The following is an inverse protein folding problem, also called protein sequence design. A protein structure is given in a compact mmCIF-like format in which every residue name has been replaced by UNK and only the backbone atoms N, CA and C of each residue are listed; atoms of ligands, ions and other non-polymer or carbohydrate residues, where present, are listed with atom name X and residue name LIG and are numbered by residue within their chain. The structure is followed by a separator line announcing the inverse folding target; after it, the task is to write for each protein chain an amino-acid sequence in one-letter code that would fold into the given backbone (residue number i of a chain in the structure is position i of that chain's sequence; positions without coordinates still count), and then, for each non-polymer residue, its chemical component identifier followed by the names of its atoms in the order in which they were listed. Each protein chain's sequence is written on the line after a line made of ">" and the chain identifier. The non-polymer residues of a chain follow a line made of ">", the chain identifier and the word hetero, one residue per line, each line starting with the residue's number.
data_IF_166154988959
#
_entry.id   IF_166154988959
#
_cell.length_a   1.000
_cell.length_b   1.000
_cell.length_c   1.000
_cell.angle_alpha   90.00
_cell.angle_beta   90.00
_cell.angle_gamma   90.00
#
_symmetry.space_group_name_H-M   'P 1'
#
loop_
_entity.id
_entity.type
_entity.pdbx_description
1 polymer ?
#
# COMPACT_ATOMS: atom_id res chain seq x y z
N UNK A 1 12.82 10.41 29.27
CA UNK A 1 13.97 10.49 28.25
C UNK A 1 13.47 9.41 27.58
N UNK A 2 13.51 9.92 26.04
CA UNK A 2 12.74 9.17 25.22
C UNK A 2 13.75 8.32 24.20
N UNK A 3 14.17 7.23 24.31
CA UNK A 3 14.73 6.42 23.89
C UNK A 3 14.37 6.07 22.40
N UNK A 4 15.25 6.56 21.41
CA UNK A 4 15.62 6.84 19.90
C UNK A 4 15.30 5.49 19.22
N UNK A 5 14.11 4.42 19.18
CA UNK A 5 14.30 3.26 18.74
C UNK A 5 14.73 3.48 17.17
N UNK A 6 15.77 3.35 16.71
CA UNK A 6 16.51 3.75 15.50
C UNK A 6 15.79 2.10 14.49
N UNK A 7 14.88 2.45 13.57
CA UNK A 7 14.52 0.89 12.62
C UNK A 7 15.41 1.03 12.30
N UNK A 8 16.12 -0.61 11.49
CA UNK A 8 17.22 -0.77 11.03
C UNK A 8 16.29 -0.44 9.26
N UNK A 9 16.97 0.28 8.74
CA UNK A 9 17.08 0.73 7.46
C UNK A 9 16.96 -0.54 6.44
N UNK A 10 15.47 -0.73 6.18
CA UNK A 10 15.29 -2.01 4.67
C UNK A 10 15.95 -1.72 3.48
N UNK A 11 16.42 -0.41 3.14
CA UNK A 11 17.63 -0.72 2.08
C UNK A 11 18.78 -1.67 1.93
N UNK A 12 19.50 -1.81 3.36
CA UNK A 12 21.19 -2.64 3.46
C UNK A 12 20.60 -4.21 3.12
N UNK A 13 19.63 -4.65 2.74
CA UNK A 13 19.34 -6.62 2.63
C UNK A 13 19.42 -6.16 0.64
N UNK A 14 19.13 -5.52 0.49
CA UNK A 14 19.28 -6.08 -1.51
C UNK A 14 20.35 -5.21 -2.07
N UNK A 15 20.95 -6.94 -2.34
CA UNK A 15 22.14 -7.15 -2.80
C UNK A 15 22.22 -6.52 -4.26
N UNK A 16 23.20 -5.11 -4.76
CA UNK A 16 22.77 -4.77 -6.13
C UNK A 16 23.48 -5.50 -7.31
N UNK A 17 22.19 -6.15 -7.97
CA UNK A 17 22.09 -6.27 -9.31
C UNK A 17 21.67 -5.21 -10.20
N UNK A 18 22.68 -4.49 -10.01
CA UNK A 18 22.45 -3.50 -11.13
C UNK A 18 21.87 -3.14 -12.75
N UNK A 19 20.76 -3.35 -12.81
CA UNK A 19 19.79 -3.19 -14.21
C UNK A 19 19.47 -1.56 -14.07
N UNK A 20 20.89 -0.41 -15.07
CA UNK A 20 20.24 0.26 -15.27
C UNK A 20 19.42 0.58 -15.99
N UNK A 21 18.17 1.66 -15.59
CA UNK A 21 17.28 1.94 -16.84
C UNK A 21 18.02 3.13 -17.33
N UNK A 22 18.02 2.90 -18.73
CA UNK A 22 19.12 4.49 -19.04
C UNK A 22 17.51 5.31 -19.28
N UNK A 23 17.00 6.41 -19.00
CA UNK A 23 16.35 7.42 -19.79
C UNK A 23 16.58 7.58 -21.22
N UNK A 24 16.07 7.22 -22.19
CA UNK A 24 16.68 7.40 -23.60
C UNK A 24 15.56 8.69 -24.05
N UNK A 25 15.98 10.16 -23.56
CA UNK A 25 14.84 10.86 -24.65
C UNK A 25 15.19 11.02 -26.20
N UNK A 26 13.86 10.41 -26.90
CA UNK A 26 14.36 10.82 -28.34
C UNK A 26 13.92 12.13 -28.78
N UNK A 27 14.74 12.77 -29.61
CA UNK A 27 15.04 14.07 -30.32
C UNK A 27 14.95 13.68 -31.51
N UNK A 28 13.76 13.88 -32.19
CA UNK A 28 13.36 13.74 -33.82
C UNK A 28 14.31 14.95 -34.27
N UNK A 29 14.94 14.07 -36.09
CA UNK A 29 15.25 14.62 -36.81
C UNK A 29 15.07 13.60 -37.88
N UNK A 30 13.99 14.12 -39.13
CA UNK A 30 14.26 13.85 -40.26
C UNK A 30 14.65 13.87 -41.41
N UNK A 31 15.86 13.06 -41.80
CA UNK A 31 15.91 13.32 -43.58
C UNK A 31 16.23 11.91 -44.06
N UNK A 32 15.88 11.88 -45.32
CA UNK A 32 15.67 11.33 -46.51
C UNK A 32 17.18 10.76 -47.10
N UNK A 33 16.93 9.36 -47.79
CA UNK A 33 17.39 9.67 -49.16
C UNK A 33 17.89 7.92 -49.68
N UNK A 34 17.26 6.85 -49.96
CA UNK A 34 17.34 6.29 -51.29
C UNK A 34 18.31 5.22 -51.25
N UNK A 35 17.81 4.44 -52.10
CA UNK A 35 18.37 3.30 -53.00
C UNK A 35 19.11 2.16 -52.66
N UNK A 36 18.90 0.53 -52.89
CA UNK A 36 19.58 -0.18 -53.85
C UNK A 36 20.21 -1.30 -53.51
N UNK A 37 19.43 -2.45 -53.82
CA UNK A 37 20.38 -3.54 -54.73
C UNK A 37 21.03 -4.13 -53.83
N UNK A 38 20.37 -5.91 -53.41
CA UNK A 38 20.48 -7.17 -54.31
C UNK A 38 22.15 -7.84 -53.87
N UNK A 39 21.94 -8.85 -52.94
CA UNK A 39 22.39 -9.52 -53.23
C UNK A 39 22.13 -11.17 -52.44
N UNK A 40 21.66 -12.22 -53.16
CA UNK A 40 21.79 -13.48 -52.69
C UNK A 40 22.86 -14.04 -52.04
N UNK A 41 22.84 -15.27 -51.11
CA UNK A 41 23.73 -16.32 -51.15
C UNK A 41 23.60 -16.88 -49.40
N UNK A 42 22.52 -17.98 -49.61
CA UNK A 42 22.43 -19.37 -49.40
C UNK A 42 23.37 -19.73 -48.40
N UNK A 43 22.92 -20.74 -47.42
CA UNK A 43 22.99 -21.76 -47.04
C UNK A 43 24.51 -22.07 -45.53
N UNK A 44 24.18 -22.30 -44.65
CA UNK A 44 24.59 -23.45 -44.07
C UNK A 44 23.29 -23.42 -42.49
N UNK A 45 23.01 -24.79 -42.43
CA UNK A 45 22.30 -25.65 -41.86
C UNK A 45 23.50 -25.76 -41.01
N UNK A 46 23.01 -25.20 -39.28
CA UNK A 46 23.75 -25.92 -38.26
C UNK A 46 22.70 -26.17 -37.13
N UNK A 47 22.60 -27.74 -36.51
CA UNK A 47 21.90 -28.71 -35.91
C UNK A 47 21.38 -27.59 -34.44
N UNK A 48 20.55 -27.73 -34.04
CA UNK A 48 19.79 -27.20 -33.20
C UNK A 48 19.66 -28.04 -32.05
N UNK A 49 20.95 -28.43 -30.85
CA UNK A 49 20.88 -28.55 -29.87
C UNK A 49 19.95 -27.91 -29.17
N UNK A 50 18.69 -28.81 -28.65
CA UNK A 50 17.73 -28.42 -27.91
C UNK A 50 18.08 -28.55 -26.45
N UNK A 51 18.08 -26.95 -25.91
CA UNK A 51 18.61 -27.05 -24.51
C UNK A 51 17.23 -26.54 -24.10
N UNK A 52 16.73 -27.66 -23.65
CA UNK A 52 15.17 -27.33 -22.68
C UNK A 52 15.59 -26.59 -21.56
N UNK A 53 14.21 -25.21 -21.57
CA UNK A 53 14.47 -24.12 -20.33
C UNK A 53 13.76 -24.90 -19.11
N UNK A 54 13.66 -26.25 -18.77
CA UNK A 54 13.13 -26.82 -17.75
C UNK A 54 13.58 -26.81 -16.76
N UNK A 55 14.66 -26.43 -16.37
CA UNK A 55 14.93 -26.63 -14.46
C UNK A 55 15.46 -25.76 -14.40
N UNK A 56 15.27 -24.12 -14.91
CA UNK A 56 15.49 -22.81 -14.01
C UNK A 56 13.84 -22.47 -13.70
N UNK A 57 12.92 -22.65 -14.93
CA UNK A 57 11.73 -22.38 -14.72
C UNK A 57 10.66 -22.92 -13.31
N UNK A 58 11.44 -24.56 -13.39
CA UNK A 58 10.82 -25.43 -11.80
C UNK A 58 11.22 -24.94 -10.59
N UNK A 59 12.51 -24.32 -10.59
CA UNK A 59 13.27 -23.61 -9.19
C UNK A 59 12.31 -22.66 -8.82
N UNK A 60 12.20 -21.53 -10.18
CA UNK A 60 11.14 -20.73 -9.71
C UNK A 60 10.25 -20.80 -9.41
N UNK A 61 9.31 -21.17 -9.51
CA UNK A 61 7.85 -22.13 -9.56
C UNK A 61 7.59 -22.50 -7.80
N UNK A 62 8.87 -23.80 -7.85
CA UNK A 62 8.78 -24.00 -6.33
C UNK A 62 9.24 -23.09 -5.50
N UNK A 63 10.22 -22.21 -5.52
CA UNK A 63 10.42 -21.17 -4.60
C UNK A 63 9.19 -20.19 -4.24
N UNK A 64 8.53 -20.06 -4.93
CA UNK A 64 7.05 -18.80 -4.98
C UNK A 64 6.27 -19.86 -4.02
N UNK A 65 5.99 -20.90 -4.18
CA UNK A 65 4.56 -21.38 -3.12
C UNK A 65 5.25 -21.03 -1.61
N UNK A 66 6.85 -21.88 -1.51
CA UNK A 66 6.67 -21.19 -0.07
C UNK A 66 7.20 -19.87 0.45
N UNK A 67 7.62 -19.04 -0.24
CA UNK A 67 7.63 -17.39 0.08
C UNK A 67 6.30 -17.10 0.24
N UNK A 68 4.95 -17.53 -0.17
CA UNK A 68 3.98 -17.23 -0.45
C UNK A 68 2.83 -17.58 0.99
N UNK A 69 3.54 -18.99 1.66
CA UNK A 69 3.16 -19.49 2.54
C UNK A 69 4.08 -18.98 4.02
N UNK A 70 5.37 -18.24 3.78
CA UNK A 70 5.98 -17.37 4.63
C UNK A 70 5.30 -16.63 4.89
N UNK A 71 4.46 -15.52 4.19
CA UNK A 71 3.90 -14.65 3.80
C UNK A 71 2.91 -14.32 4.32
N UNK A 72 2.05 -15.48 4.63
CA UNK A 72 0.71 -15.66 4.98
C UNK A 72 0.59 -16.08 6.28
N UNK A 73 1.83 -16.64 6.80
CA UNK A 73 2.20 -16.90 8.31
C UNK A 73 2.84 -15.64 9.14
N UNK A 74 3.27 -15.12 8.39
CA UNK A 74 4.17 -13.96 9.19
C UNK A 74 3.19 -12.64 9.04
N UNK A 75 1.95 -12.47 8.10
CA UNK A 75 0.84 -11.82 8.27
C UNK A 75 -0.37 -12.52 9.02
N UNK A 76 -0.59 -13.36 9.46
CA UNK A 76 -1.24 -13.94 10.73
C UNK A 76 -0.54 -13.92 12.23
N UNK A 77 0.71 -13.62 12.36
CA UNK A 77 1.39 -13.27 13.29
C UNK A 77 1.40 -11.93 13.97
N UNK A 78 1.24 -10.84 12.04
CA UNK A 78 1.05 -9.41 12.51
C UNK A 78 -0.38 -9.23 12.95
N UNK A 79 -1.44 -9.77 12.44
CA UNK A 79 -3.14 -9.85 12.99
C UNK A 79 -2.68 -10.44 14.18
N UNK A 80 -2.06 -11.31 14.69
CA UNK A 80 -2.20 -11.22 16.42
C UNK A 80 -1.52 -10.86 17.00
N UNK A 81 -0.44 -9.26 16.42
CA UNK A 81 -0.17 -8.27 17.09
C UNK A 81 -1.06 -7.20 16.87
N UNK A 82 -1.58 -6.96 16.33
CA UNK A 82 -2.41 -5.97 16.58
C UNK A 82 -3.84 -6.20 17.39
N UNK A 83 -4.33 -7.70 17.90
CA UNK A 83 -4.65 -7.88 19.06
C UNK A 83 -4.08 -7.54 20.62
N UNK A 84 -2.70 -7.84 20.00
CA UNK A 84 -1.85 -7.55 21.23
C UNK A 84 -1.07 -6.62 21.73
N UNK A 85 -2.02 -5.73 20.63
CA UNK A 85 -1.43 -4.30 20.89
C UNK A 85 0.62 -3.89 20.95
N UNK A 86 1.04 -4.91 20.10
CA UNK A 86 2.29 -5.30 20.17
C UNK A 86 3.24 -4.32 18.87
N UNK A 87 3.24 -3.33 18.70
CA UNK A 87 3.85 -2.14 18.27
C UNK A 87 5.49 -2.87 17.64
N UNK A 88 6.32 -2.63 18.54
CA UNK A 88 7.66 -3.29 18.08
C UNK A 88 7.64 -4.93 17.47
N UNK A 89 7.15 -5.67 18.24
CA UNK A 89 7.10 -7.22 17.97
C UNK A 89 6.75 -6.96 16.56
N UNK A 90 5.89 -6.07 15.86
CA UNK A 90 4.91 -6.34 14.75
C UNK A 90 5.93 -6.27 13.60
N UNK A 91 6.80 -4.84 13.84
CA UNK A 91 7.76 -4.39 13.44
C UNK A 91 8.91 -5.07 13.04
N UNK A 92 9.36 -5.94 14.19
CA UNK A 92 10.59 -6.70 14.40
C UNK A 92 10.10 -7.98 13.14
N UNK A 93 8.49 -8.61 13.03
CA UNK A 93 7.77 -9.97 12.50
C UNK A 93 8.36 -9.34 11.32
N UNK A 94 8.56 -7.97 10.64
CA UNK A 94 8.70 -7.35 9.19
C UNK A 94 9.64 -7.21 8.59
N UNK A 95 10.25 -6.82 9.32
CA UNK A 95 11.79 -6.79 8.98
C UNK A 95 12.52 -8.25 8.98
N UNK A 96 11.90 -9.59 9.65
CA UNK A 96 12.47 -10.54 9.84
C UNK A 96 11.89 -11.27 8.34
N UNK A 97 11.57 -11.03 7.76
CA UNK A 97 10.66 -11.06 5.89
C UNK A 97 11.75 -10.90 5.17
N UNK A 98 12.70 -9.74 5.58
CA UNK A 98 13.68 -9.68 4.61
C UNK A 98 15.12 -10.58 5.20
N UNK A 99 15.42 -10.48 6.51
CA UNK A 99 16.38 -10.57 7.36
C UNK A 99 16.72 -11.85 7.25
N UNK A 100 15.87 -13.16 7.37
CA UNK A 100 15.64 -14.34 7.82
C UNK A 100 15.15 -15.03 6.68
N UNK A 101 14.65 -14.87 5.79
CA UNK A 101 13.27 -15.63 4.58
C UNK A 101 14.10 -14.40 2.99
N UNK A 102 14.78 -13.22 3.42
CA UNK A 102 15.36 -12.29 1.92
C UNK A 102 13.94 -12.61 1.02
N UNK A 103 12.86 -12.50 1.81
CA UNK A 103 11.52 -11.72 1.00
C UNK A 103 10.87 -10.44 1.67
N UNK A 104 10.67 -9.92 0.38
CA UNK A 104 10.12 -8.36 0.84
C UNK A 104 8.60 -8.60 1.15
N UNK A 105 8.02 -7.73 1.73
CA UNK A 105 7.47 -7.47 2.46
C UNK A 105 6.23 -7.05 1.61
N UNK A 106 4.59 -7.85 1.05
CA UNK A 106 3.71 -7.48 0.52
C UNK A 106 2.97 -6.23 1.11
N UNK A 107 2.11 -5.51 0.18
CA UNK A 107 1.44 -4.89 0.89
C UNK A 107 0.36 -5.27 2.27
N UNK A 108 0.13 -6.56 1.86
CA UNK A 108 -0.87 -6.92 2.97
C UNK A 108 -0.05 -7.40 4.69
N UNK A 109 1.21 -7.65 4.85
CA UNK A 109 1.60 -7.81 5.85
C UNK A 109 2.56 -6.07 6.15
N UNK A 110 2.83 -5.58 5.00
CA UNK A 110 3.03 -4.17 5.72
C UNK A 110 1.56 -3.44 6.15
N UNK A 111 0.27 -3.43 5.76
CA UNK A 111 -1.21 -2.76 6.49
C UNK A 111 -0.91 -3.41 7.86
N UNK A 112 -0.52 -4.87 7.85
CA UNK A 112 -1.19 -5.60 8.64
C UNK A 112 -0.41 -4.97 10.37
N UNK A 113 1.27 -4.82 9.55
CA UNK A 113 2.39 -3.88 10.61
C UNK A 113 1.49 -2.68 11.15
N UNK A 114 1.11 -2.01 10.46
CA UNK A 114 0.79 -0.44 10.89
C UNK A 114 -0.21 -0.45 11.43
N UNK A 115 -1.68 -1.64 11.17
CA UNK A 115 -2.64 -1.80 11.93
C UNK A 115 -2.31 -2.29 13.29
N UNK A 116 -0.92 -2.78 13.68
CA UNK A 116 -0.50 -2.79 14.83
C UNK A 116 0.04 -1.72 16.10
N UNK A 117 1.00 -0.88 14.60
CA UNK A 117 1.54 0.26 15.35
C UNK A 117 0.15 1.19 16.20
N UNK A 118 -0.80 1.14 14.94
CA UNK A 118 -2.02 1.74 15.25
C UNK A 118 -2.54 1.49 16.56
N UNK A 119 -3.04 0.37 16.86
CA UNK A 119 -3.50 -0.27 17.59
C UNK A 119 -2.69 -0.18 19.00
N UNK A 120 -1.65 0.04 19.59
CA UNK A 120 -0.33 0.10 19.93
C UNK A 120 -0.59 1.33 20.31
N UNK A 121 -0.98 2.66 19.65
CA UNK A 121 -0.80 3.73 19.76
C UNK A 121 0.23 4.39 19.56
N UNK A 122 1.28 3.67 18.69
CA UNK A 122 2.42 4.41 18.09
C UNK A 122 2.50 4.83 16.82
N UNK A 123 1.95 6.23 16.49
CA UNK A 123 1.83 6.56 15.35
C UNK A 123 3.19 7.04 14.63
N UNK A 124 4.07 7.35 15.50
CA UNK A 124 5.50 7.72 14.68
C UNK A 124 5.89 6.25 13.98
N UNK A 125 5.84 5.21 14.55
CA UNK A 125 6.36 3.98 14.15
C UNK A 125 6.14 3.42 13.03
N UNK A 126 4.28 3.65 13.25
CA UNK A 126 2.92 3.27 11.86
C UNK A 126 3.97 4.58 10.60
N UNK A 127 4.04 5.53 10.87
CA UNK A 127 4.88 6.81 9.77
C UNK A 127 5.83 6.44 9.09
N UNK A 128 6.64 5.55 9.91
CA UNK A 128 7.76 5.51 9.94
C UNK A 128 7.66 3.81 8.64
N UNK A 129 6.96 3.09 9.42
CA UNK A 129 6.88 1.60 8.07
C UNK A 129 6.45 2.24 6.87
N UNK A 130 5.46 3.01 7.18
CA UNK A 130 4.15 3.61 5.86
C UNK A 130 5.40 3.64 4.60
N UNK A 131 6.70 4.87 4.82
CA UNK A 131 7.51 5.91 4.10
C UNK A 131 8.68 4.84 4.01
N UNK A 132 9.37 3.75 5.10
CA UNK A 132 10.37 2.91 4.44
C UNK A 132 10.17 1.51 3.93
N UNK A 133 8.90 1.42 4.00
CA UNK A 133 8.11 0.13 2.55
C UNK A 133 7.47 0.65 1.20
N UNK A 134 6.21 1.96 1.82
CA UNK A 134 5.68 2.25 0.51
C UNK A 134 6.44 3.44 -0.76
N UNK A 135 6.93 4.34 0.55
CA UNK A 135 7.57 5.70 -0.08
C UNK A 135 8.96 5.17 -0.42
N UNK A 136 9.86 4.16 0.39
CA UNK A 136 11.24 3.71 0.14
C UNK A 136 10.83 2.48 -1.07
N UNK A 137 9.32 2.47 -1.74
CA UNK A 137 9.52 1.88 -3.38
C UNK A 137 9.75 -0.18 -3.48
N UNK A 138 9.81 -0.59 -2.01
CA UNK A 138 9.81 -1.71 -1.40
C UNK A 138 8.43 -2.33 -2.18
N UNK A 139 7.63 -2.27 -1.90
CA UNK A 139 5.86 -2.45 -2.57
C UNK A 139 5.34 -1.74 -3.12
N UNK A 140 4.20 -1.41 -3.59
CA UNK A 140 2.40 -0.40 -3.53
C UNK A 140 1.53 -0.38 -2.70
N UNK A 141 1.34 0.60 -2.17
CA UNK A 141 0.26 0.53 -1.12
C UNK A 141 -0.92 0.27 -1.58
N UNK A 142 -2.00 -0.72 -0.98
CA UNK A 142 -3.45 -0.69 -1.43
C UNK A 142 -4.28 0.30 -0.15
N UNK A 143 -5.35 0.42 -0.92
CA UNK A 143 -6.48 1.38 -0.15
C UNK A 143 -6.14 1.10 1.71
N UNK A 144 -6.06 -0.28 1.91
CA UNK A 144 -6.31 -0.99 3.18
C UNK A 144 -4.88 -0.32 4.16
N UNK A 145 -3.69 -0.38 3.27
CA UNK A 145 -2.47 0.21 3.93
C UNK A 145 -3.01 1.70 4.21
N UNK A 146 -3.35 2.56 3.63
CA UNK A 146 -3.48 3.79 3.83
C UNK A 146 -4.24 3.99 4.59
N UNK A 147 -5.52 3.49 4.22
CA UNK A 147 -6.72 3.42 5.68
C UNK A 147 -6.58 3.38 6.86
N UNK A 148 -5.12 2.31 6.99
CA UNK A 148 -5.11 1.71 8.89
C UNK A 148 -4.40 2.69 9.07
N UNK A 149 -2.85 3.75 8.10
CA UNK A 149 -2.54 4.86 8.82
C UNK A 149 -3.59 6.29 9.02
N UNK A 150 -4.79 5.99 7.93
CA UNK A 150 -5.35 7.60 8.21
C UNK A 150 -6.47 7.34 9.65
N UNK A 151 -6.48 5.82 9.94
CA UNK A 151 -7.82 5.41 11.44
C UNK A 151 -6.70 5.41 12.29
N UNK A 152 -5.00 5.50 11.96
CA UNK A 152 -4.68 6.20 13.01
C UNK A 152 -4.31 7.69 13.56
N UNK A 153 -3.96 8.08 12.42
CA UNK A 153 -4.50 9.70 12.24
C UNK A 153 -5.59 10.02 13.31
N UNK A 154 -6.56 10.08 12.23
CA UNK A 154 -8.07 9.84 13.76
C UNK A 154 -8.45 9.16 14.42
N UNK A 155 -7.69 8.32 15.09
CA UNK A 155 -8.20 7.58 16.42
C UNK A 155 -7.29 8.04 17.63
N UNK A 156 -5.95 8.58 17.46
CA UNK A 156 -4.88 8.68 18.02
C UNK A 156 -5.30 10.55 18.19
N UNK A 157 -5.44 11.15 17.28
CA UNK A 157 -5.39 12.46 17.29
C UNK A 157 -6.70 13.33 17.77
N UNK A 158 -7.70 12.66 18.50
CA UNK A 158 -9.03 13.34 18.81
C UNK A 158 -8.81 14.87 18.36
N UNK A 159 -9.70 15.26 17.62
CA UNK A 159 -9.83 16.96 17.46
C UNK A 159 -8.46 17.45 17.52
N UNK A 160 -7.59 17.01 16.78
CA UNK A 160 -6.10 17.63 16.57
C UNK A 160 -6.21 17.76 15.19
N UNK A 161 -6.45 19.28 14.85
CA UNK A 161 -6.93 19.91 13.25
C UNK A 161 -5.42 19.10 12.52
N UNK A 162 -3.78 19.58 13.13
CA UNK A 162 -3.42 18.98 12.24
C UNK A 162 -3.15 17.19 11.96
N UNK A 163 -3.65 16.45 12.21
CA UNK A 163 -3.67 15.15 12.51
C UNK A 163 -4.91 14.88 11.32
N UNK A 164 -5.59 15.32 11.63
CA UNK A 164 -7.12 15.52 10.72
C UNK A 164 -6.16 15.91 9.64
N UNK A 165 -5.83 17.16 8.88
CA UNK A 165 -5.29 17.59 7.96
C UNK A 165 -4.25 16.18 7.08
N UNK A 166 -3.42 16.08 8.36
CA UNK A 166 -2.61 14.42 7.47
C UNK A 166 -3.85 13.60 6.50
N UNK A 167 -4.70 13.44 7.49
CA UNK A 167 -5.12 12.25 6.96
C UNK A 167 -5.72 12.29 6.05
N UNK A 168 -6.82 13.75 5.77
CA UNK A 168 -7.42 14.54 4.64
C UNK A 168 -6.44 14.21 3.59
N UNK A 169 -5.24 14.85 3.68
CA UNK A 169 -4.45 14.79 2.50
C UNK A 169 -3.99 13.67 2.00
N UNK A 170 -3.54 12.63 3.09
CA UNK A 170 -3.34 11.12 2.46
C UNK A 170 -4.18 10.30 1.86
N UNK A 171 -5.52 10.55 2.38
CA UNK A 171 -6.64 10.42 0.87
C UNK A 171 -6.71 10.81 -0.12
N UNK A 172 -6.62 12.14 -0.76
CA UNK A 172 -6.04 13.10 -1.69
C UNK A 172 -4.96 12.31 -2.44
N UNK A 173 -4.13 12.35 -1.72
CA UNK A 173 -3.22 11.15 -2.56
C UNK A 173 -3.45 9.74 -2.92
N UNK A 174 -4.32 9.33 -2.24
CA UNK A 174 -4.87 7.78 -2.89
C UNK A 174 -4.74 7.47 -4.23
N UNK A 175 -5.75 8.60 -4.98
CA UNK A 175 -6.04 8.77 -6.22
C UNK A 175 -4.85 9.28 -6.68
N UNK A 176 -4.58 10.57 -6.51
CA UNK A 176 -3.45 11.63 -6.87
C UNK A 176 -1.77 11.04 -6.91
N UNK A 177 -1.73 10.37 -6.33
CA UNK A 177 -0.31 9.88 -5.88
C UNK A 177 -0.30 8.08 -5.99
N UNK A 178 -0.93 7.40 -5.73
CA UNK A 178 -0.95 6.48 -5.98
C UNK A 178 -1.83 5.70 -7.19
N UNK A 179 -2.65 6.38 -7.74
CA UNK A 179 -3.63 5.62 -8.34
C UNK A 179 -4.45 4.87 -8.14
N UNK A 180 -5.27 4.89 -6.67
CA UNK A 180 -5.68 4.49 -6.21
C UNK A 180 -7.38 4.55 -6.22
N UNK A 181 -8.39 4.28 -6.32
CA UNK A 181 -9.42 4.60 -5.84
C UNK A 181 -10.21 4.69 -4.91
N UNK A 182 -10.44 5.20 -4.50
CA UNK A 182 -11.48 5.88 -2.57
C UNK A 182 -12.77 4.69 -2.90
N UNK A 183 -12.99 3.68 -2.29
CA UNK A 183 -13.71 2.96 -1.72
C UNK A 183 -15.16 3.63 -0.35
N UNK A 184 -16.04 2.60 -0.39
CA UNK A 184 -16.45 3.19 1.00
C UNK A 184 -15.96 2.70 2.52
N UNK A 185 -14.56 2.25 2.39
CA UNK A 185 -14.23 1.18 3.36
C UNK A 185 -12.70 3.11 3.55
N UNK A 186 -12.76 4.00 3.02
CA UNK A 186 -12.23 4.93 3.24
C UNK A 186 -13.15 5.79 3.93
N UNK A 187 -14.01 6.09 3.36
CA UNK A 187 -15.48 6.75 3.58
C UNK A 187 -16.16 5.63 5.07
N UNK A 188 -15.91 5.16 5.25
CA UNK A 188 -16.14 4.61 6.81
C UNK A 188 -15.49 4.65 8.31
N UNK A 189 -14.31 4.61 7.42
CA UNK A 189 -13.38 5.76 8.62
C UNK A 189 -13.23 7.26 8.77
N UNK A 190 -13.66 7.75 8.06
CA UNK A 190 -13.44 9.47 7.80
C UNK A 190 -14.82 9.74 8.59
N UNK A 191 -16.07 8.82 8.43
CA UNK A 191 -17.65 8.89 8.83
C UNK A 191 -17.72 8.68 10.69
N UNK A 192 -16.77 7.23 10.67
CA UNK A 192 -16.62 6.68 12.02
C UNK A 192 -15.73 7.77 12.99
N UNK A 193 -14.94 8.70 12.14
CA UNK A 193 -14.10 9.69 13.52
C UNK A 193 -14.78 11.04 13.47
N UNK A 194 -16.31 11.31 12.55
CA UNK A 194 -16.88 12.33 12.54
C UNK A 194 -18.36 12.20 13.71
N UNK A 195 -18.80 10.80 13.14
CA UNK A 195 -19.53 10.20 14.82
C UNK A 195 -19.09 10.19 15.86
N UNK A 196 -17.62 9.77 16.38
CA UNK A 196 -17.00 9.97 17.51
C UNK A 196 -17.07 11.31 18.42
N UNK A 197 -16.31 12.46 17.38
CA UNK A 197 -15.88 13.38 17.59
C UNK A 197 -17.48 14.47 17.80
N UNK A 198 -18.65 14.00 17.24
CA UNK A 198 -19.55 14.92 17.02
C UNK A 198 -19.62 16.02 16.12
N UNK A 199 -19.27 15.72 15.31
CA UNK A 199 -18.46 16.78 13.87
C UNK A 199 -19.74 16.78 12.69
N UNK A 200 -20.90 17.14 13.08
CA UNK A 200 -21.93 16.83 11.87
C UNK A 200 -21.48 17.54 10.31
N UNK A 201 -20.71 18.96 10.38
CA UNK A 201 -20.00 20.18 9.36
C UNK A 201 -19.55 18.91 8.75
N UNK A 202 -18.28 18.29 8.80
CA UNK A 202 -17.67 17.48 8.64
C UNK A 202 -18.03 16.13 7.64
N UNK A 203 -19.13 15.59 8.62
CA UNK A 203 -19.49 14.46 8.11
C UNK A 203 -20.21 14.61 6.69
N UNK A 204 -21.20 15.76 6.68
CA UNK A 204 -21.94 15.90 5.60
C UNK A 204 -20.80 16.37 4.16
N UNK A 205 -19.62 17.21 4.66
CA UNK A 205 -18.72 17.17 3.83
C UNK A 205 -18.02 16.11 3.46
N UNK A 206 -17.96 14.92 3.81
CA UNK A 206 -17.34 13.40 3.71
C UNK A 206 -19.13 12.70 2.75
N UNK A 207 -19.79 12.69 3.32
CA UNK A 207 -21.03 12.12 2.65
C UNK A 207 -21.52 12.71 1.18
N UNK A 208 -21.40 14.31 0.58
CA UNK A 208 -21.68 15.14 0.02
C UNK A 208 -20.16 14.31 -1.12
N UNK A 209 -19.16 14.35 -0.66
CA UNK A 209 -18.15 13.79 -1.36
C UNK A 209 -17.77 12.30 -1.99
N UNK A 210 -18.37 11.45 -1.11
CA UNK A 210 -18.60 9.74 -1.15
C UNK A 210 -19.64 9.76 -2.63
N UNK A 211 -20.90 10.92 -2.25
CA UNK A 211 -22.00 11.19 -3.50
C UNK A 211 -21.46 11.47 -4.40
N UNK A 212 -20.52 12.43 -4.43
CA UNK A 212 -20.19 13.13 -5.91
C UNK A 212 -18.90 12.22 -6.66
N UNK A 213 -18.34 11.37 -5.66
CA UNK A 213 -17.29 10.18 -6.68
C UNK A 213 -18.43 8.76 -7.05
N UNK A 214 -19.86 9.25 -6.45
CA UNK A 214 -20.32 8.05 -7.24
C UNK A 214 -19.92 6.30 -6.15
N UNK A 215 -19.55 6.87 -5.07
CA UNK A 215 -18.87 5.75 -4.52
C UNK A 215 -20.49 5.21 -3.53
N UNK A 216 -20.74 3.66 -3.63
CA UNK A 216 -21.89 3.12 -3.35
C UNK A 216 -21.54 2.99 -1.69
N UNK A 217 -22.80 3.19 -0.87
CA UNK A 217 -22.29 2.79 0.45
C UNK A 217 -22.86 1.30 1.06
N UNK A 218 -21.94 1.14 1.95
CA UNK A 218 -21.34 -0.10 2.29
C UNK A 218 -22.70 -0.36 3.69
N UNK A 219 -23.48 -1.52 4.20
CA UNK A 219 -23.63 -1.87 5.21
C UNK A 219 -22.69 -0.86 6.24
N UNK A 220 -21.70 -1.09 6.61
CA UNK A 220 -20.79 -0.65 7.12
C UNK A 220 -20.78 1.09 7.32
N UNK A 221 -20.82 1.70 6.24
CA UNK A 221 -21.49 3.35 6.50
C UNK A 221 -22.35 3.47 7.14
N UNK A 222 -23.77 2.90 7.37
CA UNK A 222 -24.58 3.24 7.76
C UNK A 222 -24.20 2.67 9.54
N UNK A 223 -23.99 1.45 9.47
CA UNK A 223 -23.14 1.48 11.13
C UNK A 223 -22.48 2.41 11.64
N UNK A 224 -20.99 2.86 10.92
CA UNK A 224 -20.38 4.03 11.58
C UNK A 224 -20.71 5.18 11.86
N UNK A 225 -22.14 5.71 11.23
CA UNK A 225 -23.48 6.91 11.95
C UNK A 225 -24.01 6.58 12.80
N UNK A 226 -24.16 5.23 13.21
CA UNK A 226 -25.23 4.49 13.77
C UNK A 226 -25.63 5.56 14.91
N UNK A 227 -24.51 5.86 15.99
CA UNK A 227 -24.66 6.37 17.27
C UNK A 227 -24.92 7.79 17.22
N UNK A 228 -24.91 8.69 16.22
CA UNK A 228 -25.41 10.05 16.14
C UNK A 228 -26.63 10.48 14.65
N UNK A 229 -27.92 10.56 15.48
CA UNK A 229 -29.10 10.37 14.69
C UNK A 229 -28.53 11.48 13.43
N UNK A 230 -28.58 12.80 13.85
CA UNK A 230 -28.36 13.37 12.60
C UNK A 230 -27.57 13.27 11.60
N UNK A 231 -25.68 13.17 11.24
CA UNK A 231 -25.34 12.72 10.74
C UNK A 231 -25.61 11.36 10.10
N UNK A 232 -26.69 10.14 10.71
CA UNK A 232 -27.33 9.22 9.84
C UNK A 232 -28.69 9.34 9.31
N UNK A 233 -28.81 10.38 9.76
CA UNK A 233 -30.38 10.92 8.74
C UNK A 233 -29.97 11.50 7.91
N UNK A 234 -28.83 12.39 7.73
CA UNK A 234 -28.38 13.14 6.05
C UNK A 234 -27.57 12.10 5.38
N UNK A 235 -26.81 11.13 5.96
CA UNK A 235 -26.18 10.01 5.11
C UNK A 235 -27.43 9.16 4.60
N UNK A 236 -28.68 8.85 5.28
CA UNK A 236 -29.82 8.04 4.26
C UNK A 236 -30.67 8.94 3.52
N UNK A 237 -30.97 10.46 3.53
CA UNK A 237 -31.24 11.08 2.76
C UNK A 237 -30.11 11.59 1.13
N UNK A 238 -29.15 11.51 1.62
CA UNK A 238 -27.89 11.73 0.16
C UNK A 238 -27.76 10.53 -0.59
N UNK A 239 -27.32 9.60 0.26
CA UNK A 239 -26.77 8.14 -0.26
C UNK A 239 -28.03 6.94 -0.24
N UNK A 240 -29.05 7.34 -0.26
CA UNK A 240 -29.99 6.17 -0.56
C UNK A 240 -31.15 6.66 -1.40
#
# INVERSE_FOLDING_TARGET
>A
MSSATTLPNFAVAVNTSSSTWSTRKESNAFTSSSSSSRRMRRIHRASALSSSPSMMAYAAAAGGGQNQQVLRDVTKKLRDCVKRKAPSSAVDLLVSLGRDYGIEPDARATSACIAACVAGRDLDMAEKVFEQVFEGGVCEPDEIAIVELVKGYLTIGKDNAPLWQKATSLCAQMTNKYGITRTAVTYNVLLQCCANTNDFQRAEEIIDTMYDEEVAPSPETFKAVEKRRSIRSYAKKVLM
#
